data_IF_851641470872
#
_entry.id   IF_851641470872
#
_cell.length_a   1.000
_cell.length_b   1.000
_cell.length_c   1.000
_cell.angle_alpha   90.00
_cell.angle_beta   90.00
_cell.angle_gamma   90.00
#
_symmetry.space_group_name_H-M   'P 1'
#
loop_
_entity.id
_entity.type
_entity.pdbx_description
1 polymer ?
#
# COMPACT_ATOMS: atom_id res chain seq x y z
N UNK A 1 -7.08 -3.46 -4.35
CA UNK A 1 -5.83 -2.07 -4.57
C UNK A 1 -6.16 -1.12 -2.87
N UNK A 2 -4.93 -0.87 -2.38
CA UNK A 2 -4.87 -0.09 -1.47
C UNK A 2 -4.36 1.35 -1.92
N UNK A 3 -4.54 2.45 -0.94
CA UNK A 3 -4.17 3.57 -0.84
C UNK A 3 -2.92 4.17 0.45
N UNK A 4 -2.31 4.69 -0.29
CA UNK A 4 -1.69 5.55 0.81
C UNK A 4 -1.88 6.84 0.48
N UNK A 5 -2.11 7.34 1.57
CA UNK A 5 -2.45 8.96 1.85
C UNK A 5 -2.05 9.78 2.29
N UNK A 6 -1.34 10.87 1.77
CA UNK A 6 -0.39 12.07 2.99
C UNK A 6 -1.18 12.75 4.00
N UNK A 7 -0.74 12.31 4.85
CA UNK A 7 -1.23 12.93 5.80
C UNK A 7 -0.34 14.57 6.42
N UNK A 8 -1.08 15.57 6.41
CA UNK A 8 -0.11 16.81 6.59
C UNK A 8 0.01 17.03 8.10
N UNK A 9 -1.29 16.64 9.05
CA UNK A 9 -1.43 16.42 10.34
C UNK A 9 -0.36 15.67 11.32
N UNK A 10 0.03 14.69 10.44
CA UNK A 10 1.20 13.46 10.98
C UNK A 10 2.19 13.67 10.40
N UNK A 11 2.04 14.52 9.35
CA UNK A 11 3.42 14.29 8.69
C UNK A 11 4.27 12.93 7.82
N UNK A 12 3.10 12.30 7.86
CA UNK A 12 3.75 11.01 7.02
C UNK A 12 2.36 10.07 6.35
N UNK A 13 2.50 9.27 5.42
CA UNK A 13 2.02 8.40 4.41
C UNK A 13 1.09 7.24 5.32
N UNK A 14 -0.29 7.50 5.35
CA UNK A 14 -1.01 6.48 5.77
C UNK A 14 -2.04 5.26 5.11
N UNK A 15 -1.90 4.38 5.97
CA UNK A 15 -2.71 3.14 4.83
C UNK A 15 -4.29 2.86 4.84
N UNK A 16 -4.49 3.46 3.61
CA UNK A 16 -6.06 3.40 3.83
C UNK A 16 -6.25 2.23 2.67
N UNK A 17 -7.63 1.25 2.81
CA UNK A 17 -8.54 0.39 1.83
C UNK A 17 -9.54 0.48 2.14
N UNK A 18 -9.94 1.28 1.16
CA UNK A 18 -11.49 1.75 0.76
C UNK A 18 -12.19 0.64 0.28
N UNK A 19 -11.81 -0.26 -0.27
CA UNK A 19 -12.38 -1.81 -0.55
C UNK A 19 -12.87 -1.92 0.89
N UNK A 20 -11.84 -2.49 1.81
CA UNK A 20 -12.40 -2.89 2.93
C UNK A 20 -12.73 -1.73 4.18
N UNK A 21 -13.25 -1.10 3.41
CA UNK A 21 -13.36 0.35 5.11
C UNK A 21 -12.48 -0.41 6.24
N UNK A 22 -11.11 -0.04 5.42
CA UNK A 22 -9.92 -0.62 6.94
C UNK A 22 -8.88 0.48 7.04
N UNK A 23 -8.13 0.57 7.76
CA UNK A 23 -6.65 1.12 8.08
C UNK A 23 -6.59 0.45 8.98
N UNK A 24 -4.71 1.03 9.69
CA UNK A 24 -4.05 0.15 10.37
C UNK A 24 -3.56 0.67 11.50
N UNK A 25 -3.53 0.63 12.43
CA UNK A 25 -2.81 1.71 13.68
C UNK A 25 -1.96 0.45 14.25
N UNK A 26 -1.01 1.06 15.16
CA UNK A 26 0.09 -0.23 16.29
C UNK A 26 -1.03 0.10 17.82
N UNK A 27 -0.72 -0.79 18.39
CA UNK A 27 -0.87 -0.75 19.93
C UNK A 27 -1.21 0.48 20.35
N UNK A 28 -0.71 1.68 20.47
CA UNK A 28 -1.19 2.71 20.98
C UNK A 28 -1.62 3.81 20.39
N UNK A 29 -2.63 3.28 18.86
CA UNK A 29 -3.54 4.07 18.54
C UNK A 29 -2.90 4.36 16.94
N UNK A 30 -1.93 4.85 16.67
CA UNK A 30 -0.87 6.02 15.73
C UNK A 30 -1.29 4.54 14.21
N UNK A 31 -1.99 5.67 13.52
CA UNK A 31 -2.01 5.21 11.91
C UNK A 31 -0.60 5.03 11.41
N UNK A 32 -0.76 3.72 10.99
CA UNK A 32 0.37 3.10 10.05
C UNK A 32 0.35 3.46 8.42
N UNK A 33 1.41 4.12 8.01
CA UNK A 33 1.36 3.88 6.37
C UNK A 33 1.73 2.08 6.19
N UNK A 34 1.93 1.67 4.85
CA UNK A 34 1.86 0.64 3.98
C UNK A 34 3.01 0.25 4.41
N UNK A 35 4.42 0.53 4.30
CA UNK A 35 5.46 0.20 4.70
C UNK A 35 5.92 -0.48 6.00
N UNK A 36 5.16 0.94 7.01
CA UNK A 36 4.98 0.61 8.87
C UNK A 36 4.22 -1.08 8.86
N UNK A 37 3.02 -0.87 8.17
CA UNK A 37 2.38 -2.17 8.24
C UNK A 37 2.87 -3.71 8.06
N UNK A 38 4.02 -3.40 6.55
CA UNK A 38 4.70 -4.41 5.92
C UNK A 38 5.83 -5.30 6.54
N UNK A 39 6.54 -3.99 7.41
CA UNK A 39 7.67 -4.68 8.45
C UNK A 39 7.29 -5.00 9.61
N UNK A 40 6.10 -4.72 9.90
CA UNK A 40 5.16 -5.03 11.46
C UNK A 40 5.03 -6.66 11.08
N UNK A 41 4.37 -7.30 10.02
CA UNK A 41 4.18 -8.36 9.83
C UNK A 41 5.37 -9.03 9.43
N UNK A 42 6.58 -8.72 9.12
CA UNK A 42 7.81 -9.63 9.07
C UNK A 42 8.27 -9.92 10.24
N UNK A 43 8.17 -8.67 11.09
CA UNK A 43 9.01 -8.64 12.60
C UNK A 43 7.84 -9.59 13.51
N UNK A 44 6.72 -9.36 13.11
CA UNK A 44 5.66 -10.37 14.17
C UNK A 44 5.53 -9.07 15.27
N UNK A 45 5.09 -7.67 14.83
CA UNK A 45 5.05 -6.68 15.74
C UNK A 45 3.18 -6.35 15.69
N UNK A 46 2.84 -6.33 17.03
CA UNK A 46 1.60 -5.91 17.05
C UNK A 46 1.10 -4.96 16.05
N UNK A 47 -0.10 -5.21 15.14
CA UNK A 47 -0.76 -4.81 14.53
C UNK A 47 -2.74 -4.56 15.24
N UNK A 48 -3.27 -2.91 14.87
CA UNK A 48 -4.51 -2.96 15.43
C UNK A 48 -4.82 -2.88 13.79
N UNK A 49 -6.16 -3.74 13.84
CA UNK A 49 -7.30 -3.77 12.41
C UNK A 49 -8.37 -2.52 13.29
N UNK A 50 -8.52 -1.24 12.07
CA UNK A 50 -10.05 -0.68 12.63
C UNK A 50 -11.21 -1.37 12.73
N UNK A 51 -12.48 -0.98 13.28
CA UNK A 51 -13.26 -1.65 14.06
C UNK A 51 -14.05 -1.93 13.08
N UNK A 52 -14.61 -0.53 11.94
CA UNK A 52 -15.23 -0.88 10.72
C UNK A 52 -15.39 -1.51 9.38
N UNK A 53 -13.77 -3.02 9.85
CA UNK A 53 -13.32 -3.08 8.65
C UNK A 53 -13.84 -4.42 8.39
N UNK A 54 -14.51 -4.17 6.90
CA UNK A 54 -15.68 -5.37 6.17
C UNK A 54 -15.28 -5.14 4.82
N UNK A 55 -15.75 -6.26 4.27
CA UNK A 55 -16.17 -6.64 3.15
C UNK A 55 -17.65 -6.07 2.04
N UNK A 56 -17.54 -4.85 1.89
CA UNK A 56 -18.90 -4.74 0.80
C UNK A 56 -19.96 -4.30 1.80
N UNK A 57 -19.89 -3.91 3.34
CA UNK A 57 -20.50 -3.58 4.27
C UNK A 57 -21.66 -5.08 4.57
N UNK A 58 -20.92 -5.96 4.45
CA UNK A 58 -21.83 -7.20 4.70
C UNK A 58 -21.18 -8.23 5.52
N UNK A 59 -19.82 -8.07 5.24
CA UNK A 59 -18.69 -9.44 6.16
C UNK A 59 -17.52 -8.34 6.54
N UNK A 60 -17.63 -8.29 8.05
CA UNK A 60 -16.53 -7.89 9.20
C UNK A 60 -15.30 -8.68 8.85
N UNK A 61 -14.44 -7.47 8.78
CA UNK A 61 -12.81 -8.28 8.70
C UNK A 61 -12.30 -8.51 9.78
N UNK A 62 -11.70 -9.73 10.35
CA UNK A 62 -10.80 -10.22 11.54
C UNK A 62 -9.60 -9.48 11.05
N UNK A 63 -8.23 -9.20 12.06
CA UNK A 63 -7.12 -8.77 11.68
C UNK A 63 -6.22 -10.36 11.17
N UNK A 64 -6.18 -11.72 11.67
CA UNK A 64 -6.05 -12.53 11.55
C UNK A 64 -6.37 -12.90 9.58
N UNK A 65 -7.42 -12.72 9.06
CA UNK A 65 -8.09 -12.67 8.01
C UNK A 65 -7.25 -11.83 6.97
N UNK A 66 -7.76 -10.87 7.41
CA UNK A 66 -7.18 -9.80 6.86
C UNK A 66 -5.51 -9.11 6.54
N UNK A 67 -5.20 -9.01 7.37
CA UNK A 67 -3.62 -8.86 7.80
C UNK A 67 -2.31 -9.63 7.50
N UNK A 68 -2.78 -10.64 8.31
CA UNK A 68 -1.99 -11.80 8.71
C UNK A 68 -2.37 -12.97 7.33
N UNK A 69 -3.19 -12.89 6.67
CA UNK A 69 -3.49 -13.90 5.77
C UNK A 69 -3.77 -13.04 4.17
N UNK A 70 -4.91 -11.91 3.75
CA UNK A 70 -4.78 -11.37 2.90
C UNK A 70 -3.83 -10.47 2.62
N UNK A 71 -3.42 -9.15 3.93
CA UNK A 71 -2.38 -8.65 3.33
C UNK A 71 -0.97 -8.68 3.47
N UNK A 72 -0.62 -10.37 4.14
CA UNK A 72 0.77 -10.24 3.69
C UNK A 72 1.12 -10.95 2.47
N UNK A 73 -0.08 -11.71 1.66
CA UNK A 73 1.14 -12.11 0.71
C UNK A 73 0.45 -10.93 -0.75
N UNK A 74 -0.33 -9.91 -0.45
CA UNK A 74 -0.23 -8.77 -1.20
C UNK A 74 0.75 -7.74 -1.01
N UNK A 75 1.50 -7.53 0.25
CA UNK A 75 2.30 -6.37 0.32
C UNK A 75 3.65 -6.55 -0.13
N UNK A 76 3.72 -8.10 -0.93
CA UNK A 76 5.35 -8.42 -1.41
C UNK A 76 5.88 -7.56 -2.01
N UNK A 77 5.39 -6.68 -3.36
CA UNK A 77 6.04 -5.70 -4.02
C UNK A 77 4.96 -4.47 -4.04
N UNK A 78 5.12 -3.46 -4.59
CA UNK A 78 4.42 -2.41 -4.75
C UNK A 78 4.07 -1.77 -6.17
N UNK A 79 3.32 -1.38 -6.52
CA UNK A 79 3.38 -0.69 -7.55
C UNK A 79 2.55 0.85 -7.89
N UNK A 80 2.78 1.33 -8.40
CA UNK A 80 2.25 2.53 -8.09
C UNK A 80 2.66 3.74 -9.37
N UNK A 81 1.73 4.89 -9.99
CA UNK A 81 1.98 5.72 -10.79
C UNK A 81 2.81 6.85 -10.30
N UNK A 82 3.28 7.16 -11.58
CA UNK A 82 4.35 7.79 -11.02
C UNK A 82 3.91 9.29 -11.26
N UNK A 83 2.78 9.61 -12.10
CA UNK A 83 2.24 10.56 -12.37
C UNK A 83 0.37 10.63 -12.58
N UNK A 84 0.00 11.38 -11.72
CA UNK A 84 -1.26 11.85 -11.61
C UNK A 84 -1.76 12.46 -12.72
N UNK A 85 -2.75 12.11 -13.60
CA UNK A 85 -3.61 13.22 -14.37
C UNK A 85 -4.72 13.24 -14.24
N UNK A 86 -5.55 14.04 -14.40
CA UNK A 86 -6.73 14.80 -14.72
C UNK A 86 -7.58 13.77 -15.24
N UNK A 87 -7.11 13.50 -16.61
CA UNK A 87 -8.04 13.12 -17.20
C UNK A 87 -7.32 11.44 -17.78
N UNK A 88 -8.15 10.85 -17.28
CA UNK A 88 -8.22 9.59 -17.09
C UNK A 88 -8.28 8.82 -18.49
N UNK A 89 -8.85 9.28 -19.43
CA UNK A 89 -9.50 8.90 -20.97
C UNK A 89 -8.08 8.70 -21.61
N UNK A 90 -7.02 9.65 -21.47
CA UNK A 90 -5.54 9.26 -22.01
C UNK A 90 -4.85 8.27 -21.56
N UNK A 91 -5.27 7.47 -20.39
CA UNK A 91 -4.72 6.27 -19.62
C UNK A 91 -5.22 5.02 -20.34
N UNK A 92 -6.20 4.95 -20.86
CA UNK A 92 -6.90 3.84 -21.00
C UNK A 92 -6.86 3.34 -22.88
N UNK A 93 -6.58 4.24 -23.61
CA UNK A 93 -5.84 4.14 -24.71
C UNK A 93 -4.67 3.88 -25.24
N UNK A 94 -3.47 3.73 -24.01
CA UNK A 94 -2.25 2.95 -24.01
C UNK A 94 -2.26 1.91 -22.76
N UNK A 95 -2.52 0.64 -23.05
CA UNK A 95 -1.89 -0.30 -21.88
C UNK A 95 -0.75 -0.33 -21.85
N UNK A 96 0.24 1.32 -21.53
CA UNK A 96 1.80 1.04 -21.67
C UNK A 96 2.16 1.38 -19.87
N UNK A 97 2.44 0.51 -19.74
CA UNK A 97 3.09 0.47 -18.13
C UNK A 97 4.24 1.16 -18.02
N UNK A 98 4.84 2.11 -18.42
CA UNK A 98 5.99 2.78 -18.41
C UNK A 98 5.94 4.52 -17.82
N UNK A 99 4.71 4.38 -17.07
CA UNK A 99 4.37 5.27 -16.02
C UNK A 99 4.42 4.64 -14.65
N UNK A 100 4.77 3.38 -14.60
CA UNK A 100 4.24 3.08 -13.33
C UNK A 100 5.62 2.64 -12.70
N UNK A 101 6.15 2.33 -11.25
CA UNK A 101 7.21 2.09 -10.61
C UNK A 101 7.19 0.95 -9.87
N UNK A 102 7.73 0.11 -9.53
CA UNK A 102 8.04 -0.74 -8.69
C UNK A 102 8.73 -0.66 -7.71
N UNK A 103 8.12 -1.00 -6.14
CA UNK A 103 9.10 -1.07 -5.38
C UNK A 103 8.89 -2.97 -5.34
N UNK A 104 10.66 -3.36 -5.01
CA UNK A 104 10.46 -4.50 -5.12
C UNK A 104 11.95 -4.98 -3.78
N UNK A 105 11.62 -6.28 -3.72
CA UNK A 105 13.16 -6.68 -2.13
C UNK A 105 14.02 -6.53 -2.98
N UNK A 106 15.24 -6.43 -2.17
CA UNK A 106 16.56 -6.65 -2.91
C UNK A 106 16.79 -8.22 -3.15
N UNK A 107 17.40 -8.31 -4.18
CA UNK A 107 17.82 -9.50 -4.87
C UNK A 107 16.88 -10.24 -5.57
N UNK A 108 15.56 -9.80 -5.28
CA UNK A 108 14.65 -10.20 -6.31
C UNK A 108 14.85 -9.79 -8.04
N UNK A 109 14.35 -10.42 -9.01
CA UNK A 109 14.17 -9.95 -10.55
C UNK A 109 12.73 -9.44 -10.84
N UNK A 110 12.99 -8.01 -11.65
CA UNK A 110 11.69 -7.79 -12.37
C UNK A 110 11.65 -8.52 -13.28
N UNK A 111 10.48 -9.14 -13.45
CA UNK A 111 9.74 -9.98 -14.79
C UNK A 111 8.91 -9.00 -15.58
N UNK A 112 8.63 -7.38 -15.39
CA UNK A 112 7.78 -7.18 -15.93
C UNK A 112 8.73 -5.77 -16.58
N UNK A 113 9.27 -5.82 -18.32
CA UNK A 113 10.25 -4.95 -18.72
C UNK A 113 9.49 -3.95 -18.80
N UNK A 114 8.40 -3.81 -18.91
CA UNK A 114 7.91 -2.37 -19.00
C UNK A 114 7.51 -1.30 -18.16
N UNK A 115 7.83 -2.39 -16.73
CA UNK A 115 7.79 -1.35 -15.56
C UNK A 115 8.90 -0.74 -14.70
N UNK A 116 9.64 0.35 -14.74
CA UNK A 116 10.30 0.71 -13.86
C UNK A 116 10.37 0.01 -12.23
N UNK A 117 11.74 0.01 -11.62
CA UNK A 117 11.62 -0.87 -10.27
C UNK A 117 12.56 0.04 -9.69
N UNK A 118 12.09 -0.19 -8.39
CA UNK A 118 13.28 0.32 -7.20
C UNK A 118 13.64 -0.54 -6.24
N UNK A 119 14.86 -0.86 -5.64
CA UNK A 119 15.17 -1.53 -4.39
C UNK A 119 14.80 -0.76 -2.96
N UNK A 120 15.04 0.90 -3.24
CA UNK A 120 15.24 1.73 -2.21
C UNK A 120 13.75 2.09 -1.69
N UNK A 121 13.46 1.70 -0.59
CA UNK A 121 12.32 2.09 0.21
C UNK A 121 12.28 3.58 0.29
N UNK A 122 13.16 4.42 0.64
CA UNK A 122 13.62 5.79 1.33
C UNK A 122 13.00 6.69 -0.22
N UNK A 123 13.33 5.99 -1.36
CA UNK A 123 12.90 6.53 -2.71
C UNK A 123 11.51 6.43 -3.27
N UNK A 124 11.29 5.09 -3.22
CA UNK A 124 9.46 4.70 -3.13
C UNK A 124 8.77 5.58 -2.30
N UNK A 125 8.95 6.02 -0.95
CA UNK A 125 8.03 6.38 -0.15
C UNK A 125 8.64 7.93 0.40
N UNK A 126 8.93 8.14 -0.92
CA UNK A 126 9.84 9.67 -0.30
C UNK A 126 8.29 10.90 -0.45
N UNK A 127 8.71 11.58 0.78
CA UNK A 127 7.70 12.78 1.14
C UNK A 127 7.11 13.33 0.07
N UNK A 128 5.59 14.30 -0.28
CA UNK A 128 5.46 14.84 -0.87
C UNK A 128 5.95 16.38 -0.99
N UNK A 129 6.52 17.14 -2.01
CA UNK A 129 7.06 18.15 -1.59
C UNK A 129 6.00 19.52 -1.64
#
# INVERSE_FOLDING_TARGET
VINSVWSSQLQKWIYIDPTMDAWVMDENGAMLSIAEVRERLIDGRPLVLCETANWNHESAQTKEYYLEQYMAKNLYYFICRKISRFNPESIYRDHDYTGDIKLIPEGFTNNNYKCEYTTDPDFFWANPD
#
